data_IF_019539508146
#
_entry.id   IF_019539508146
#
_cell.length_a   1.000
_cell.length_b   1.000
_cell.length_c   1.000
_cell.angle_alpha   90.00
_cell.angle_beta   90.00
_cell.angle_gamma   90.00
#
_symmetry.space_group_name_H-M   'P 1'
#
loop_
_entity.id
_entity.type
_entity.pdbx_description
1 polymer ?
#
# COMPACT_ATOMS: atom_id res chain seq x y z
N UNK A 1 -19.79 1.97 8.40
CA UNK A 1 -19.28 1.77 6.91
C UNK A 1 -18.51 3.00 6.40
N UNK A 2 -17.74 2.53 5.37
CA UNK A 2 -17.09 3.56 4.68
C UNK A 2 -17.88 4.01 3.54
N UNK A 3 -18.14 5.47 3.25
CA UNK A 3 -19.09 6.15 2.56
C UNK A 3 -18.32 6.64 1.14
N UNK A 4 -18.91 6.63 0.06
CA UNK A 4 -18.42 6.95 -0.90
C UNK A 4 -19.66 7.95 -1.90
N UNK A 5 -19.41 9.51 -2.12
CA UNK A 5 -20.07 10.06 -2.88
C UNK A 5 -19.48 9.69 -4.25
N UNK A 6 -19.71 9.32 -5.43
CA UNK A 6 -19.73 8.91 -6.93
C UNK A 6 -20.26 9.89 -7.75
N UNK A 7 -19.78 10.64 -8.34
CA UNK A 7 -20.54 12.30 -9.06
C UNK A 7 -19.97 11.61 -10.16
N UNK A 8 -21.10 11.83 -11.32
CA UNK A 8 -21.04 11.06 -12.65
C UNK A 8 -21.07 12.46 -13.62
N UNK A 9 -20.63 12.79 -14.10
CA UNK A 9 -20.80 13.93 -15.27
C UNK A 9 -20.91 13.13 -16.77
N UNK A 10 -21.99 12.82 -17.02
CA UNK A 10 -22.47 12.13 -18.61
C UNK A 10 -22.09 12.79 -19.69
N UNK A 11 -21.61 12.56 -21.07
CA UNK A 11 -22.05 13.18 -22.44
C UNK A 11 -23.22 13.92 -22.53
N UNK A 12 -22.88 14.88 -23.25
CA UNK A 12 -24.29 15.77 -23.16
C UNK A 12 -25.48 15.46 -24.04
N UNK A 13 -25.06 14.21 -24.96
CA UNK A 13 -26.41 13.39 -25.85
C UNK A 13 -27.36 12.57 -24.99
N UNK A 14 -26.75 11.63 -23.84
CA UNK A 14 -27.57 10.88 -23.41
C UNK A 14 -28.51 11.15 -22.31
N UNK A 15 -29.80 10.84 -21.99
CA UNK A 15 -30.91 11.06 -20.87
C UNK A 15 -31.25 10.50 -20.30
N UNK A 16 -31.13 8.54 -20.77
CA UNK A 16 -31.25 7.91 -20.05
C UNK A 16 -30.58 6.50 -18.90
N UNK A 17 -30.73 7.88 -17.84
CA UNK A 17 -29.46 7.26 -16.75
C UNK A 17 -30.40 6.70 -15.80
N UNK A 18 -31.47 6.97 -15.47
CA UNK A 18 -32.01 5.96 -14.64
C UNK A 18 -31.71 4.52 -14.91
N UNK A 19 -31.96 4.36 -15.85
CA UNK A 19 -31.93 2.69 -16.10
C UNK A 19 -30.48 1.90 -15.74
N UNK A 20 -29.78 2.95 -14.97
CA UNK A 20 -28.37 2.47 -15.02
C UNK A 20 -28.48 2.23 -13.13
N UNK A 21 -29.47 3.03 -12.37
CA UNK A 21 -29.55 2.93 -11.02
C UNK A 21 -30.53 2.50 -10.35
N UNK A 22 -30.05 1.34 -10.20
CA UNK A 22 -30.52 -0.21 -9.27
C UNK A 22 -30.88 -0.37 -8.15
N UNK A 23 -32.00 0.36 -7.21
CA UNK A 23 -32.06 0.13 -5.94
C UNK A 23 -31.52 -0.90 -4.90
N UNK A 24 -30.95 -2.01 -5.64
CA UNK A 24 -29.95 -2.61 -4.31
C UNK A 24 -28.22 -2.21 -4.11
N UNK A 25 -28.05 -1.57 -5.04
CA UNK A 25 -26.66 -0.97 -5.48
C UNK A 25 -25.86 0.00 -4.85
N UNK A 26 -26.67 0.83 -4.25
CA UNK A 26 -26.73 2.25 -3.49
C UNK A 26 -27.43 2.58 -2.28
N UNK A 27 -27.14 3.93 -1.59
CA UNK A 27 -27.72 4.30 -0.42
C UNK A 27 -28.92 5.53 -0.42
N UNK A 28 -27.99 6.32 -1.87
CA UNK A 28 -29.11 7.29 -2.42
C UNK A 28 -28.51 7.71 -2.97
N UNK A 29 -29.70 8.59 -4.03
CA UNK A 29 -28.97 8.89 -5.86
C UNK A 29 -30.10 9.95 -5.28
N UNK A 30 -29.51 11.09 -6.40
CA UNK A 30 -30.16 12.35 -6.96
C UNK A 30 -28.98 12.78 -7.93
N UNK A 31 -29.84 13.82 -9.36
CA UNK A 31 -29.36 14.02 -10.25
C UNK A 31 -29.49 16.09 -10.23
N UNK A 32 -28.15 16.60 -10.05
CA UNK A 32 -27.93 17.96 -10.52
C UNK A 32 -28.44 18.50 -11.56
N UNK A 33 -29.37 19.21 -11.84
CA UNK A 33 -29.50 19.80 -13.56
C UNK A 33 -29.04 20.95 -13.25
N UNK A 34 -27.86 21.40 -14.34
CA UNK A 34 -26.91 22.59 -14.37
C UNK A 34 -28.21 23.44 -15.82
N UNK A 35 -28.00 24.61 -15.31
CA UNK A 35 -28.46 25.64 -16.34
C UNK A 35 -28.04 25.63 -17.77
N UNK A 36 -26.08 25.18 -17.99
CA UNK A 36 -26.36 24.70 -19.38
C UNK A 36 -26.48 23.81 -20.10
N UNK A 37 -27.86 22.86 -19.67
CA UNK A 37 -27.72 21.36 -20.01
C UNK A 37 -27.22 20.28 -19.54
N UNK A 38 -26.18 20.71 -18.53
CA UNK A 38 -25.28 19.28 -17.86
C UNK A 38 -25.84 19.07 -16.98
N UNK A 39 -26.34 18.06 -16.45
CA UNK A 39 -26.69 16.81 -15.54
C UNK A 39 -25.72 15.92 -14.89
N UNK A 40 -25.33 16.14 -13.64
CA UNK A 40 -25.06 15.55 -12.91
C UNK A 40 -25.53 14.55 -11.91
N UNK A 41 -24.69 13.10 -12.01
CA UNK A 41 -25.57 12.06 -11.09
C UNK A 41 -24.87 11.74 -9.85
N UNK A 42 -25.27 12.17 -9.27
CA UNK A 42 -24.82 11.58 -7.45
C UNK A 42 -24.92 10.63 -7.13
N UNK A 43 -24.31 9.62 -6.51
CA UNK A 43 -24.50 8.27 -5.54
C UNK A 43 -23.48 8.15 -4.69
N UNK A 44 -24.58 8.17 -3.43
CA UNK A 44 -24.22 8.01 -2.29
C UNK A 44 -24.26 6.07 -2.28
N UNK A 45 -22.91 5.72 -2.23
CA UNK A 45 -22.88 4.46 -1.38
C UNK A 45 -21.87 3.57 -0.78
N UNK A 46 -21.86 2.48 -0.34
CA UNK A 46 -20.69 1.70 0.42
C UNK A 46 -19.62 1.64 -0.43
N UNK A 47 -18.33 1.59 0.10
CA UNK A 47 -16.99 1.53 -1.17
C UNK A 47 -17.12 -0.09 -1.16
N UNK A 48 -18.02 -1.05 -0.46
CA UNK A 48 -17.99 -2.28 -1.39
C UNK A 48 -18.50 -2.57 -2.82
N UNK A 49 -19.53 -1.43 -2.77
CA UNK A 49 -20.91 -1.49 -4.07
C UNK A 49 -19.98 -0.72 -4.99
N UNK A 50 -18.98 0.46 -4.65
CA UNK A 50 -18.29 1.40 -5.36
C UNK A 50 -17.51 0.88 -6.83
N UNK A 51 -16.92 -0.32 -6.79
CA UNK A 51 -16.43 -1.08 -7.82
C UNK A 51 -16.98 -1.44 -9.00
N UNK A 52 -18.47 -2.22 -8.48
CA UNK A 52 -19.65 -2.38 -9.38
C UNK A 52 -20.25 -1.46 -10.00
N UNK A 53 -20.42 -0.10 -9.50
CA UNK A 53 -20.94 0.41 -9.56
C UNK A 53 -20.11 1.50 -11.16
N UNK A 54 -18.95 1.07 -10.87
CA UNK A 54 -17.73 2.11 -11.41
C UNK A 54 -17.12 1.12 -12.80
N UNK A 55 -17.68 -0.15 -12.81
CA UNK A 55 -18.06 -1.12 -14.10
C UNK A 55 -19.29 -0.79 -14.77
N UNK A 56 -20.26 -0.77 -14.35
CA UNK A 56 -21.51 -1.12 -15.10
C UNK A 56 -21.43 0.40 -15.90
N UNK A 57 -20.92 1.74 -15.05
CA UNK A 57 -20.92 2.68 -15.90
C UNK A 57 -19.46 3.21 -16.84
N UNK A 58 -18.14 2.37 -16.54
CA UNK A 58 -17.41 2.24 -17.39
C UNK A 58 -17.49 1.36 -19.02
N UNK A 59 -18.57 0.50 -18.80
CA UNK A 59 -19.35 -0.80 -19.74
C UNK A 59 -19.89 0.28 -20.36
N UNK A 60 -20.73 0.83 -19.75
CA UNK A 60 -22.04 1.71 -20.44
C UNK A 60 -21.41 2.88 -21.39
N UNK A 61 -20.25 3.50 -21.06
CA UNK A 61 -20.04 4.62 -21.55
C UNK A 61 -18.40 4.46 -22.38
N UNK A 62 -18.31 2.84 -22.53
CA UNK A 62 -16.90 2.48 -23.38
C UNK A 62 -17.19 3.20 -24.51
N UNK A 63 -16.00 3.59 -24.93
CA UNK A 63 -16.00 4.53 -26.65
C UNK A 63 -15.98 6.07 -26.14
N UNK A 64 -16.33 6.61 -25.40
CA UNK A 64 -16.70 8.33 -25.60
C UNK A 64 -15.32 8.25 -24.16
N UNK A 65 -14.69 9.39 -24.60
CA UNK A 65 -14.02 10.72 -24.15
C UNK A 65 -14.39 11.32 -23.27
N UNK A 66 -16.00 11.83 -23.48
CA UNK A 66 -16.68 12.76 -22.97
C UNK A 66 -17.55 13.02 -21.98
N UNK A 67 -16.76 11.94 -20.76
CA UNK A 67 -17.98 11.49 -19.31
C UNK A 67 -16.42 11.42 -18.16
N UNK A 68 -16.66 11.85 -17.02
CA UNK A 68 -15.86 11.78 -15.90
C UNK A 68 -16.82 11.35 -14.85
N UNK A 69 -15.82 10.77 -14.18
CA UNK A 69 -16.44 9.84 -12.28
C UNK A 69 -15.29 10.68 -11.70
N UNK A 70 -16.19 11.13 -10.71
CA UNK A 70 -16.02 11.69 -9.64
C UNK A 70 -15.86 11.03 -8.36
N UNK A 71 -14.42 10.34 -7.35
CA UNK A 71 -14.82 9.28 -6.28
C UNK A 71 -14.27 10.40 -5.07
N UNK A 72 -15.44 10.65 -4.26
CA UNK A 72 -15.26 11.48 -2.54
C UNK A 72 -15.27 10.50 -1.95
N UNK A 73 -14.73 10.60 -0.99
CA UNK A 73 -14.82 9.86 0.64
C UNK A 73 -15.36 10.53 1.49
N UNK A 74 -16.64 10.00 1.70
CA UNK A 74 -18.04 10.72 2.57
C UNK A 74 -17.16 10.93 4.36
N UNK A 75 -16.98 11.71 4.62
CA UNK A 75 -16.52 11.76 6.16
C UNK A 75 -17.95 10.81 6.80
N UNK A 76 -19.07 11.85 7.02
CA UNK A 76 -20.10 11.77 8.08
C UNK A 76 -21.52 11.85 7.35
N UNK A 77 -22.76 10.94 7.70
CA UNK A 77 -24.04 11.40 6.82
C UNK A 77 -24.83 11.07 8.23
N UNK A 78 -25.66 12.26 8.10
CA UNK A 78 -26.89 12.06 9.18
C UNK A 78 -27.85 12.35 8.59
N UNK A 79 -28.37 11.37 9.08
CA UNK A 79 -28.78 10.24 9.61
C UNK A 79 -27.61 9.59 9.40
N UNK A 80 -27.04 8.75 10.56
CA UNK A 80 -26.38 7.63 10.05
C UNK A 80 -26.71 6.59 9.50
N UNK A 81 -26.59 5.91 8.63
CA UNK A 81 -26.35 4.47 7.81
C UNK A 81 -26.22 3.70 8.75
N UNK A 82 -27.38 2.94 8.95
CA UNK A 82 -27.38 1.94 9.69
C UNK A 82 -25.99 0.75 9.41
N UNK A 83 -25.27 -0.05 10.43
CA UNK A 83 -24.60 -1.07 10.14
C UNK A 83 -25.67 -2.08 9.60
N UNK A 84 -25.94 -2.42 8.65
CA UNK A 84 -26.51 -3.73 8.48
C UNK A 84 -26.22 -4.47 9.13
N UNK A 85 -26.86 -4.74 10.54
CA UNK A 85 -26.92 -5.85 11.43
C UNK A 85 -26.73 -7.30 10.77
N UNK A 86 -25.22 -7.98 10.62
CA UNK A 86 -25.18 -9.42 10.32
C UNK A 86 -26.25 -10.39 10.50
N UNK A 87 -26.99 -10.27 9.09
CA UNK A 87 -28.13 -11.31 9.46
C UNK A 87 -27.65 -12.56 9.84
N UNK A 88 -28.15 -12.69 11.07
CA UNK A 88 -28.08 -14.08 11.44
C UNK A 88 -28.86 -15.01 11.07
N UNK A 89 -28.57 -15.11 9.58
CA UNK A 89 -29.85 -16.56 8.58
C UNK A 89 -30.10 -17.59 10.10
N UNK A 90 -30.87 -17.37 10.38
CA UNK A 90 -31.56 -18.54 11.26
C UNK A 90 -31.33 -19.67 10.69
N UNK A 91 -30.22 -20.51 11.30
CA UNK A 91 -29.72 -21.96 11.35
C UNK A 91 -30.72 -22.93 10.18
N UNK A 92 -32.06 -22.70 9.65
CA UNK A 92 -33.06 -23.71 9.06
C UNK A 92 -33.07 -23.82 7.83
N UNK A 93 -33.05 -22.92 7.29
CA UNK A 93 -33.10 -23.05 5.26
C UNK A 93 -32.13 -23.36 4.62
N UNK A 94 -30.69 -23.80 4.74
CA UNK A 94 -29.97 -24.35 3.94
C UNK A 94 -30.48 -25.40 2.83
N UNK A 95 -31.70 -24.91 1.99
CA UNK A 95 -31.05 -26.20 1.04
C UNK A 95 -31.32 -25.51 -0.40
N UNK A 96 -30.84 -24.35 -1.46
CA UNK A 96 -30.80 -24.08 -2.79
C UNK A 96 -31.04 -22.59 -2.71
N UNK A 97 -29.50 -22.10 -2.46
CA UNK A 97 -29.27 -21.52 -3.89
C UNK A 97 -27.71 -20.52 -3.65
N UNK A 98 -26.97 -20.81 -4.62
CA UNK A 98 -25.67 -19.64 -4.53
C UNK A 98 -24.49 -19.72 -3.70
N UNK A 99 -23.54 -20.85 -4.03
CA UNK A 99 -22.52 -20.21 -3.27
C UNK A 99 -21.09 -19.87 -3.70
N UNK A 100 -21.85 -18.87 -4.47
CA UNK A 100 -20.37 -17.59 -4.70
C UNK A 100 -20.92 -15.81 -4.15
N UNK A 101 -21.58 -15.96 -2.87
CA UNK A 101 -21.33 -14.63 -2.06
C UNK A 101 -20.11 -14.81 -1.37
N UNK A 102 -18.68 -14.82 -1.87
CA UNK A 102 -17.73 -14.91 -0.92
C UNK A 102 -17.68 -13.82 -0.73
N UNK A 103 -17.14 -13.34 0.54
CA UNK A 103 -17.48 -12.33 2.00
C UNK A 103 -16.26 -11.41 1.32
N UNK A 104 -17.14 -10.76 0.87
CA UNK A 104 -16.10 -9.46 0.01
C UNK A 104 -15.34 -8.69 0.85
N UNK A 105 -14.27 -8.88 0.91
CA UNK A 105 -13.19 -7.68 2.40
C UNK A 105 -13.70 -6.77 1.99
N UNK A 106 -14.32 -5.73 3.02
CA UNK A 106 -14.10 -4.64 2.68
C UNK A 106 -13.10 -3.42 2.37
N UNK A 107 -13.31 -3.30 1.35
CA UNK A 107 -12.07 -2.52 0.56
C UNK A 107 -12.65 -1.28 -0.53
N UNK A 108 -11.55 -0.27 -0.43
CA UNK A 108 -11.85 0.64 -1.31
C UNK A 108 -11.80 0.90 -2.83
N UNK A 109 -12.05 1.14 -3.68
CA UNK A 109 -12.16 1.28 -5.38
C UNK A 109 -10.61 0.94 -5.66
N UNK A 110 -10.27 0.16 -6.56
CA UNK A 110 -9.31 -0.12 -7.33
C UNK A 110 -8.92 0.97 -7.85
N UNK A 111 -9.40 2.02 -8.43
CA UNK A 111 -8.90 2.98 -9.02
C UNK A 111 -8.53 4.52 -8.13
N UNK A 112 -9.29 4.17 -6.28
CA UNK A 112 -9.16 5.04 -5.58
C UNK A 112 -7.79 3.96 -4.90
N UNK A 113 -7.83 3.40 -4.28
CA UNK A 113 -6.35 2.48 -4.22
C UNK A 113 -5.53 2.75 -5.44
N UNK A 114 -4.97 3.24 -6.86
CA UNK A 114 -4.27 3.60 -7.28
C UNK A 114 -3.81 4.85 -7.37
N UNK A 115 -4.94 5.97 -7.12
CA UNK A 115 -4.58 7.35 -6.94
C UNK A 115 -4.13 7.74 -5.94
N UNK A 116 -4.49 7.10 -4.62
CA UNK A 116 -4.18 7.07 -3.70
C UNK A 116 -2.23 6.72 -3.37
N UNK A 117 -2.18 5.64 -4.14
CA UNK A 117 -0.82 4.72 -4.01
C UNK A 117 -0.13 6.21 -4.77
N UNK A 118 -0.65 6.37 -6.06
CA UNK A 118 0.46 7.18 -6.90
C UNK A 118 1.09 8.67 -6.78
N UNK A 119 -0.08 9.56 -5.48
CA UNK A 119 0.16 10.03 -5.25
C UNK A 119 1.19 10.48 -4.16
N UNK A 120 1.53 9.02 -3.06
CA UNK A 120 2.51 8.87 -2.63
C UNK A 120 3.83 8.05 -2.84
N UNK A 121 3.87 7.96 -4.09
CA UNK A 121 4.91 6.63 -4.69
C UNK A 121 5.27 7.94 -5.92
N UNK A 122 4.95 9.20 -6.08
CA UNK A 122 5.24 10.42 -7.14
C UNK A 122 6.93 10.85 -5.82
N UNK A 123 8.17 10.72 -6.90
CA UNK A 123 8.95 11.18 -6.75
C UNK A 123 9.32 12.61 -6.85
N UNK A 124 9.23 12.86 -5.73
CA UNK A 124 9.46 14.56 -4.87
C UNK A 124 10.64 15.06 -4.03
N UNK A 125 10.96 16.65 -4.46
CA UNK A 125 11.92 16.82 -3.84
C UNK A 125 11.73 17.12 -2.16
N UNK A 126 10.47 16.97 -2.10
CA UNK A 126 10.04 17.22 -0.65
C UNK A 126 10.00 15.33 0.41
N UNK A 127 9.79 14.43 -0.59
CA UNK A 127 10.10 12.95 -0.40
C UNK A 127 11.53 12.71 -0.13
N UNK A 128 12.49 13.26 -0.78
CA UNK A 128 14.32 13.29 -0.50
C UNK A 128 14.45 14.09 0.82
N UNK A 129 13.74 15.31 0.77
CA UNK A 129 14.16 16.09 1.73
C UNK A 129 13.58 15.39 3.45
N UNK A 130 12.45 14.86 3.43
CA UNK A 130 11.90 14.53 4.55
C UNK A 130 12.58 13.06 4.90
N UNK A 131 13.13 12.16 3.82
CA UNK A 131 14.23 10.88 3.72
C UNK A 131 15.68 11.34 4.65
N UNK A 132 15.94 12.19 3.83
CA UNK A 132 17.26 13.03 4.77
C UNK A 132 17.33 13.81 6.23
N UNK A 133 16.13 14.22 6.47
CA UNK A 133 15.33 14.84 8.08
C UNK A 133 15.29 13.14 8.54
N UNK A 134 14.51 12.47 8.25
CA UNK A 134 14.48 11.12 8.74
C UNK A 134 15.35 9.99 9.41
N UNK A 135 16.80 10.49 8.37
CA UNK A 135 17.88 9.69 8.56
C UNK A 135 18.43 10.33 9.52
N UNK A 136 18.90 12.09 9.61
CA UNK A 136 19.08 12.51 10.70
C UNK A 136 18.89 11.80 12.13
N UNK A 137 17.51 12.12 12.14
CA UNK A 137 16.68 12.00 13.37
C UNK A 137 16.61 10.28 13.90
N UNK A 138 16.85 9.02 12.85
CA UNK A 138 17.04 8.15 12.97
C UNK A 138 18.42 7.48 13.62
N UNK A 139 19.79 8.37 12.88
CA UNK A 139 21.00 8.24 13.48
C UNK A 139 21.00 8.67 14.73
N UNK A 140 20.90 9.85 15.17
CA UNK A 140 20.51 10.50 16.87
C UNK A 140 19.79 9.47 17.10
N UNK A 141 19.06 8.41 17.10
CA UNK A 141 18.16 7.92 18.02
C UNK A 141 19.28 6.63 18.32
N UNK A 142 19.70 6.34 17.25
CA UNK A 142 20.44 4.89 17.17
C UNK A 142 21.20 5.29 18.54
N UNK A 143 22.30 6.19 17.90
CA UNK A 143 23.70 6.60 18.69
C UNK A 143 23.23 6.75 20.28
N UNK A 144 22.20 7.78 20.11
CA UNK A 144 21.95 8.01 21.94
C UNK A 144 20.83 6.87 22.31
N UNK A 145 20.48 5.30 21.86
CA UNK A 145 19.70 4.32 22.75
C UNK A 145 18.33 5.10 22.74
N UNK A 146 17.93 5.89 22.13
CA UNK A 146 16.35 6.31 22.08
C UNK A 146 15.68 5.86 21.20
N UNK A 147 14.63 4.77 21.58
CA UNK A 147 13.60 4.38 20.53
C UNK A 147 12.23 5.34 20.37
N UNK A 148 12.22 6.29 21.09
CA UNK A 148 11.22 7.66 20.94
C UNK A 148 11.83 8.51 19.41
N UNK A 149 13.23 8.58 19.84
CA UNK A 149 13.60 9.42 18.00
C UNK A 149 13.66 8.22 17.10
N UNK A 150 13.95 6.92 17.41
CA UNK A 150 14.05 6.25 16.09
C UNK A 150 12.24 6.30 15.78
N UNK A 151 11.57 6.10 16.33
CA UNK A 151 10.28 5.61 16.55
C UNK A 151 9.51 7.57 15.25
N UNK A 152 9.66 8.63 15.89
CA UNK A 152 9.64 9.43 15.44
C UNK A 152 10.47 9.95 13.96
N UNK A 153 11.23 9.05 13.83
CA UNK A 153 12.34 9.04 12.35
C UNK A 153 11.05 8.43 11.41
N UNK A 154 10.86 7.14 12.08
CA UNK A 154 10.02 6.56 11.04
C UNK A 154 8.58 7.00 10.91
N UNK A 155 8.02 8.01 11.58
CA UNK A 155 7.02 8.19 11.47
C UNK A 155 7.47 9.52 10.01
N UNK A 156 8.28 10.51 10.21
CA UNK A 156 8.59 11.25 9.46
C UNK A 156 8.91 10.72 7.83
N UNK A 157 9.21 9.48 7.85
CA UNK A 157 10.15 8.72 6.54
C UNK A 157 9.17 8.50 5.45
N UNK A 158 8.33 8.81 4.22
CA UNK A 158 7.71 7.94 3.51
C UNK A 158 8.30 6.63 2.77
N UNK A 159 8.93 5.90 3.38
CA UNK A 159 9.31 4.97 2.43
C UNK A 159 8.30 3.89 2.31
N UNK A 160 7.58 3.53 2.74
CA UNK A 160 6.41 3.10 2.62
C UNK A 160 5.31 2.71 1.21
N UNK A 161 5.12 4.28 0.63
CA UNK A 161 4.17 4.63 -0.47
C UNK A 161 5.00 3.70 -2.10
N UNK A 162 6.67 4.01 -2.01
CA UNK A 162 7.30 3.56 -3.37
C UNK A 162 7.18 1.89 -3.26
N UNK A 163 7.52 0.83 -1.80
CA UNK A 163 7.30 -0.46 -1.32
C UNK A 163 5.69 -1.27 -1.65
N UNK A 164 4.52 -0.23 -1.32
CA UNK A 164 2.59 -0.51 -1.52
C UNK A 164 2.94 -0.36 -3.15
N UNK A 165 3.53 0.65 -3.53
CA UNK A 165 3.17 0.89 -4.91
C UNK A 165 3.97 -0.22 -5.93
N UNK A 166 5.08 -0.50 -5.26
CA UNK A 166 5.83 -1.67 -6.36
C UNK A 166 4.68 -2.85 -6.00
N UNK A 167 4.41 -3.26 -5.05
CA UNK A 167 3.38 -4.49 -4.96
C UNK A 167 2.28 -4.11 -5.43
N UNK A 168 1.85 -3.12 -5.59
CA UNK A 168 0.27 -2.73 -6.69
C UNK A 168 0.37 -3.02 -8.11
N UNK A 169 1.58 -2.11 -8.21
CA UNK A 169 1.89 -2.14 -9.42
C UNK A 169 2.25 -3.62 -10.05
N UNK A 170 2.97 -4.71 -9.34
CA UNK A 170 3.24 -5.80 -9.85
C UNK A 170 1.75 -6.77 -9.85
N UNK A 171 1.12 -6.42 -8.73
CA UNK A 171 0.00 -7.02 -9.33
C UNK A 171 -0.81 -6.69 -10.40
N UNK A 172 -0.96 -5.79 -10.70
CA UNK A 172 -1.93 -4.56 -11.30
C UNK A 172 -1.13 -4.83 -12.89
N UNK A 173 0.18 -5.66 -13.13
CA UNK A 173 1.16 -5.50 -14.27
C UNK A 173 1.27 -3.88 -14.62
N UNK A 174 1.19 -3.27 -14.13
CA UNK A 174 1.49 -1.85 -14.61
C UNK A 174 2.90 -1.39 -14.61
N UNK A 175 3.71 -1.72 -15.29
CA UNK A 175 5.12 -0.82 -15.93
C UNK A 175 5.55 0.57 -15.56
N UNK A 176 4.51 1.30 -15.51
CA UNK A 176 4.92 2.83 -15.36
C UNK A 176 5.15 3.08 -13.61
N UNK A 177 3.91 2.46 -13.40
CA UNK A 177 3.54 2.78 -11.85
C UNK A 177 4.87 1.50 -11.48
N UNK A 178 5.69 0.78 -11.77
CA UNK A 178 6.75 -0.22 -11.24
C UNK A 178 7.96 0.67 -11.12
N UNK A 179 7.72 1.27 -12.42
CA UNK A 179 9.06 1.77 -12.94
C UNK A 179 9.35 3.45 -11.86
N UNK A 180 8.28 4.01 -11.73
CA UNK A 180 8.27 5.29 -10.80
C UNK A 180 8.46 4.81 -9.31
N UNK A 181 7.93 3.60 -8.71
CA UNK A 181 8.30 3.18 -7.38
C UNK A 181 9.32 2.59 -7.11
N UNK A 182 9.77 1.86 -8.25
CA UNK A 182 11.43 1.30 -8.18
C UNK A 182 12.61 2.80 -8.30
N UNK A 183 12.24 3.78 -8.93
CA UNK A 183 13.10 4.95 -9.20
C UNK A 183 13.03 5.19 -7.53
N UNK A 184 11.33 5.60 -6.78
CA UNK A 184 11.72 6.46 -5.53
C UNK A 184 12.21 5.33 -4.40
N UNK A 185 12.17 4.40 -4.48
CA UNK A 185 12.51 3.58 -3.65
C UNK A 185 14.26 3.24 -4.22
N UNK A 186 14.71 3.55 -5.16
CA UNK A 186 16.28 3.58 -5.55
C UNK A 186 16.68 4.95 -4.99
N UNK A 187 16.19 5.99 -5.16
CA UNK A 187 17.03 7.03 -5.00
C UNK A 187 16.69 7.34 -2.74
N UNK A 188 15.59 7.38 -2.98
CA UNK A 188 15.30 7.14 -1.24
C UNK A 188 16.15 6.54 -0.53
N UNK A 189 16.52 4.89 -0.93
CA UNK A 189 17.41 3.75 0.02
C UNK A 189 18.66 4.69 -0.48
N UNK A 190 19.15 5.19 -1.51
CA UNK A 190 20.69 5.60 -2.10
C UNK A 190 20.89 6.81 -1.02
N UNK A 191 19.57 7.57 -0.97
CA UNK A 191 20.05 9.42 -0.11
C UNK A 191 20.35 8.38 1.70
N UNK A 192 19.34 7.82 1.63
CA UNK A 192 19.88 7.46 2.95
C UNK A 192 20.83 6.87 3.22
N UNK A 193 21.02 5.64 2.18
CA UNK A 193 22.49 4.97 2.83
C UNK A 193 23.60 5.92 2.66
N UNK A 194 23.71 6.78 1.82
CA UNK A 194 24.95 7.82 1.52
C UNK A 194 25.07 8.42 2.82
N UNK A 195 23.65 9.26 3.09
CA UNK A 195 23.61 9.98 4.54
C UNK A 195 24.20 9.23 5.80
N UNK A 196 23.48 8.12 5.89
CA UNK A 196 23.66 7.29 7.02
C UNK A 196 25.64 6.82 7.30
N UNK A 197 25.77 6.49 6.07
CA UNK A 197 27.64 6.23 6.16
C UNK A 197 28.07 7.74 6.19
N UNK A 198 28.26 8.81 5.83
CA UNK A 198 28.66 10.05 5.72
C UNK A 198 28.68 10.26 7.67
N UNK A 199 27.54 10.27 8.01
CA UNK A 199 26.97 10.31 9.46
C UNK A 199 27.95 9.09 10.37
N UNK A 200 27.73 7.88 10.03
CA UNK A 200 28.89 6.82 10.89
C UNK A 200 30.30 7.22 10.52
N UNK A 201 30.89 7.71 9.80
CA UNK A 201 32.50 8.52 9.19
C UNK A 201 32.54 9.62 10.24
N UNK A 202 31.51 10.65 10.34
CA UNK A 202 31.50 12.20 11.43
C UNK A 202 31.41 11.24 12.59
N UNK A 203 30.96 10.67 13.06
CA UNK A 203 30.14 10.08 14.52
C UNK A 203 31.04 8.66 14.98
N UNK A 204 31.20 9.02 16.38
CA UNK A 204 31.95 7.09 16.85
C UNK A 204 30.78 6.47 17.47
N UNK A 205 30.50 5.34 17.00
CA UNK A 205 29.62 4.61 16.94
C UNK A 205 30.07 3.40 18.04
N UNK A 206 29.23 3.34 18.61
CA UNK A 206 29.06 2.17 20.38
C UNK A 206 28.22 1.19 19.62
N UNK A 207 29.24 -0.11 18.88
CA UNK A 207 28.13 -1.23 18.69
C UNK A 207 27.19 -1.73 20.07
N UNK A 208 27.59 -2.29 20.90
CA UNK A 208 26.87 -2.43 22.06
C UNK A 208 25.45 -1.80 22.05
N UNK A 209 25.46 -0.47 21.69
CA UNK A 209 24.09 -0.06 21.97
C UNK A 209 22.81 -0.83 21.62
N UNK A 210 22.00 -0.41 22.64
CA UNK A 210 20.56 -1.70 22.30
C UNK A 210 20.23 -1.64 20.76
N UNK A 211 19.67 -0.26 20.24
CA UNK A 211 19.42 0.21 19.10
C UNK A 211 20.02 -0.08 18.30
N UNK A 212 21.65 -0.22 18.61
CA UNK A 212 22.38 -1.01 17.03
C UNK A 212 22.56 -2.01 16.92
N UNK A 213 22.66 -2.54 18.52
CA UNK A 213 23.23 -4.31 18.27
C UNK A 213 21.92 -5.22 17.95
N UNK A 214 20.61 -4.80 18.31
CA UNK A 214 19.55 -5.34 18.42
C UNK A 214 18.99 -5.70 16.56
N UNK A 215 19.73 -5.05 16.22
CA UNK A 215 19.61 -4.81 14.65
C UNK A 215 20.91 -5.39 13.60
N UNK A 216 22.03 -5.61 14.08
CA UNK A 216 23.11 -6.48 13.73
C UNK A 216 22.89 -7.77 13.12
N UNK A 217 21.59 -8.57 13.61
CA UNK A 217 21.41 -9.79 13.77
C UNK A 217 19.88 -10.09 13.09
N UNK A 218 19.93 -10.80 12.04
CA UNK A 218 18.52 -11.20 11.66
C UNK A 218 18.45 -12.08 12.08
N UNK A 219 17.12 -12.63 12.09
CA UNK A 219 16.41 -13.77 12.87
C UNK A 219 15.18 -14.45 11.88
N UNK A 220 14.81 -15.56 12.08
CA UNK A 220 13.76 -16.16 11.57
C UNK A 220 12.21 -15.18 12.15
N UNK A 221 12.28 -14.90 13.09
CA UNK A 221 11.57 -14.10 13.74
C UNK A 221 11.01 -12.54 12.72
N UNK A 222 12.22 -12.35 11.92
CA UNK A 222 12.57 -10.94 11.89
C UNK A 222 11.82 -11.04 10.02
N UNK A 223 11.09 -12.06 9.66
CA UNK A 223 10.68 -12.72 8.31
C UNK A 223 9.05 -12.70 8.70
N UNK A 224 8.70 -13.42 9.99
CA UNK A 224 7.54 -13.24 10.22
C UNK A 224 7.35 -12.02 10.87
N UNK A 225 7.81 -10.98 11.35
CA UNK A 225 7.41 -9.58 11.32
C UNK A 225 7.23 -8.82 10.16
N UNK A 226 7.97 -9.12 9.16
CA UNK A 226 8.34 -8.36 7.79
C UNK A 226 7.03 -8.71 7.20
N UNK A 227 6.73 -10.27 7.35
CA UNK A 227 5.55 -10.50 6.26
C UNK A 227 3.97 -9.60 7.25
N UNK A 228 4.13 -9.78 8.72
CA UNK A 228 3.01 -9.21 9.11
C UNK A 228 3.11 -7.46 8.73
N UNK A 229 4.16 -6.93 8.80
CA UNK A 229 4.35 -5.49 8.69
C UNK A 229 3.65 -5.27 7.32
N UNK A 230 3.97 -6.08 6.02
CA UNK A 230 3.78 -5.98 4.61
C UNK A 230 2.55 -6.28 5.21
N UNK A 231 1.55 -6.83 5.37
CA UNK A 231 0.29 -7.45 5.25
C UNK A 231 -0.42 -6.56 5.70
N UNK A 232 0.24 -5.93 6.71
CA UNK A 232 -0.65 -4.67 7.93
C UNK A 232 -0.71 -3.31 7.07
N UNK A 233 0.46 -3.37 6.24
CA UNK A 233 0.56 -2.26 5.07
C UNK A 233 -0.38 -2.13 4.30
N UNK A 234 -0.58 -3.50 3.55
CA UNK A 234 -1.53 -3.11 2.12
C UNK A 234 -2.65 -3.35 2.99
N UNK A 235 -3.17 -4.10 3.56
CA UNK A 235 -4.47 -3.49 4.59
C UNK A 235 -4.81 -2.49 4.70
N UNK A 236 -3.99 -1.69 5.09
CA UNK A 236 -4.26 -0.31 5.69
C UNK A 236 -4.72 0.41 4.03
N UNK A 237 -3.95 0.24 3.57
CA UNK A 237 -3.88 1.34 2.40
C UNK A 237 -5.70 0.65 1.26
N UNK A 238 -5.69 -0.79 1.50
CA UNK A 238 -6.97 -0.95 1.11
C UNK A 238 -8.32 -0.70 1.86
N UNK A 239 -8.31 -0.68 3.12
CA UNK A 239 -8.98 0.47 3.72
C UNK A 239 -9.60 1.61 3.72
N UNK A 240 -8.77 2.45 3.30
CA UNK A 240 -8.74 3.54 3.06
C UNK A 240 -8.20 4.70 4.55
N UNK A 241 -7.21 3.69 5.61
CA UNK A 241 -6.92 4.32 6.95
C UNK A 241 -6.45 5.48 6.00
N UNK A 242 -5.84 6.56 6.89
CA UNK A 242 -4.89 7.83 6.38
C UNK A 242 -3.60 7.34 6.84
N UNK A 243 -2.83 7.60 5.09
CA UNK A 243 -1.69 7.21 5.25
C UNK A 243 -0.92 7.62 6.26
N UNK A 244 -1.40 8.41 6.88
CA UNK A 244 -0.07 8.89 8.22
C UNK A 244 -0.17 8.01 9.40
N UNK A 245 -1.03 7.23 9.49
CA UNK A 245 -0.94 5.97 10.59
C UNK A 245 -0.27 4.97 9.81
N UNK A 246 -0.47 4.46 8.72
CA UNK A 246 0.39 3.54 7.70
C UNK A 246 1.69 3.79 7.66
N UNK A 247 2.20 4.81 7.79
CA UNK A 247 3.46 5.15 7.58
C UNK A 247 4.29 4.79 9.01
N UNK A 248 3.67 4.90 10.27
CA UNK A 248 4.68 4.36 11.04
C UNK A 248 4.62 3.03 11.30
N UNK A 249 3.48 2.56 10.68
CA UNK A 249 3.54 1.02 10.82
C UNK A 249 4.70 0.29 10.26
N UNK A 250 4.69 0.51 9.20
CA UNK A 250 5.69 -0.15 8.25
C UNK A 250 7.13 0.22 7.95
N UNK A 251 7.32 1.77 8.57
CA UNK A 251 8.79 2.38 8.38
C UNK A 251 9.51 1.51 9.38
N UNK A 252 9.05 1.24 10.25
CA UNK A 252 9.83 0.50 11.58
C UNK A 252 10.29 -0.79 11.29
N UNK A 253 9.97 -1.34 10.28
CA UNK A 253 10.80 -2.36 9.67
C UNK A 253 12.13 -2.08 8.82
N UNK A 254 12.14 -0.77 8.05
CA UNK A 254 12.77 -0.90 6.82
C UNK A 254 13.81 0.77 7.07
N UNK A 255 13.53 1.97 7.76
CA UNK A 255 14.47 2.93 7.87
C UNK A 255 15.57 2.31 8.96
N UNK A 256 15.35 1.81 10.40
CA UNK A 256 15.97 1.95 11.34
C UNK A 256 17.03 0.89 10.81
N UNK A 257 16.95 -0.75 10.35
CA UNK A 257 17.94 -1.39 9.79
C UNK A 257 18.85 -0.68 8.66
N UNK A 258 18.58 0.09 7.89
CA UNK A 258 19.06 0.88 6.71
C UNK A 258 19.99 1.88 7.33
N UNK A 259 19.41 2.40 8.30
CA UNK A 259 20.40 3.81 9.00
C UNK A 259 21.68 2.79 9.74
N UNK A 260 21.18 1.53 10.69
CA UNK A 260 22.31 1.22 11.39
C UNK A 260 23.47 0.53 10.14
N UNK A 261 22.59 0.22 8.96
CA UNK A 261 23.84 -0.53 8.24
C UNK A 261 24.83 0.53 7.86
N UNK A 262 24.44 1.70 7.58
CA UNK A 262 25.33 2.84 6.97
C UNK A 262 25.96 3.56 7.82
N UNK A 263 25.63 3.52 9.37
CA UNK A 263 26.10 3.72 10.25
C UNK A 263 27.84 3.30 10.92
N UNK A 264 27.68 1.69 10.54
CA UNK A 264 28.30 0.67 10.61
C UNK A 264 29.21 0.81 9.66
N UNK A 265 28.83 0.73 8.33
CA UNK A 265 29.55 1.04 7.13
C UNK A 265 30.48 2.14 7.40
N UNK A 266 29.82 3.15 7.57
CA UNK A 266 30.58 4.52 8.17
C UNK A 266 31.99 4.46 9.11
N UNK A 267 31.40 3.68 9.69
CA UNK A 267 32.73 3.68 11.08
C UNK A 267 33.42 2.29 10.68
N UNK A 268 33.38 1.59 9.94
CA UNK A 268 34.59 0.61 9.37
C UNK A 268 34.01 -0.68 9.49
N UNK A 269 33.27 -1.41 10.56
CA UNK A 269 32.29 -2.20 11.19
C UNK A 269 31.67 -3.12 10.39
N UNK A 270 32.45 -3.51 9.61
CA UNK A 270 31.71 -4.45 7.96
C UNK A 270 31.12 -5.73 8.23
N UNK A 271 31.56 -6.41 9.46
CA UNK A 271 30.82 -7.54 9.90
C UNK A 271 29.34 -7.74 10.76
N UNK A 272 29.37 -6.25 11.15
CA UNK A 272 27.92 -6.05 11.87
C UNK A 272 26.82 -5.65 11.05
N UNK A 273 27.76 -4.59 10.26
CA UNK A 273 27.02 -4.05 8.51
C UNK A 273 26.49 -5.11 7.86
N UNK A 274 26.81 -6.06 7.60
CA UNK A 274 26.30 -7.48 6.82
C UNK A 274 25.21 -7.55 7.44
N UNK A 275 25.12 -8.04 8.57
CA UNK A 275 23.82 -8.66 9.59
C UNK A 275 22.73 -7.30 9.38
N UNK A 276 23.19 -6.20 9.64
CA UNK A 276 22.11 -4.62 9.63
C UNK A 276 21.37 -4.94 7.88
N UNK A 277 22.22 -4.67 7.11
CA UNK A 277 21.96 -5.09 5.70
C UNK A 277 21.01 -6.00 5.00
N UNK A 278 21.42 -7.78 5.87
CA UNK A 278 20.61 -8.72 5.58
C UNK A 278 19.45 -8.65 6.21
N UNK A 279 19.56 -7.89 7.64
CA UNK A 279 18.33 -7.72 8.30
C UNK A 279 17.09 -6.30 7.36
N UNK A 280 18.00 -5.32 6.47
CA UNK A 280 17.44 -4.23 5.32
C UNK A 280 16.71 -5.08 4.47
N UNK A 281 17.48 -6.03 3.72
CA UNK A 281 17.18 -6.62 2.71
C UNK A 281 15.97 -7.98 3.04
N UNK A 282 16.09 -8.09 4.11
CA UNK A 282 14.99 -9.28 4.79
C UNK A 282 13.58 -8.99 4.89
N UNK A 283 13.68 -7.25 5.15
CA UNK A 283 12.37 -6.69 5.61
C UNK A 283 12.04 -5.87 4.05
N UNK A 284 12.84 -5.46 3.17
CA UNK A 284 12.33 -5.13 1.78
C UNK A 284 11.85 -6.29 0.78
N UNK A 285 11.76 -7.44 1.07
CA UNK A 285 11.64 -9.00 0.90
C UNK A 285 10.12 -9.01 1.22
N UNK A 286 10.45 -9.33 2.76
CA UNK A 286 9.11 -9.35 2.95
C UNK A 286 8.06 -9.01 2.70
N UNK A 287 7.91 -7.54 3.27
CA UNK A 287 7.22 -6.37 2.40
C UNK A 287 6.73 -6.15 1.01
N UNK A 288 7.42 -6.51 0.09
CA UNK A 288 7.33 -6.68 -1.38
C UNK A 288 6.32 -7.98 -1.30
N UNK A 289 6.87 -9.30 -1.03
CA UNK A 289 6.22 -10.45 -0.88
C UNK A 289 4.68 -10.38 -0.41
N UNK A 290 4.95 -9.87 1.20
CA UNK A 290 3.17 -9.86 1.87
C UNK A 290 2.70 -8.62 0.69
N UNK A 291 2.85 -8.35 0.60
CA UNK A 291 2.16 -6.91 -0.42
C UNK A 291 1.33 -7.45 -1.56
N UNK A 292 2.23 -8.06 -2.73
CA UNK A 292 2.01 -8.78 -3.83
C UNK A 292 0.75 -9.80 -3.28
N UNK A 293 1.07 -11.00 -2.54
CA UNK A 293 0.41 -12.09 -1.52
C UNK A 293 -1.09 -11.15 -1.30
N UNK A 294 -1.39 -10.08 -0.52
CA UNK A 294 -2.07 -9.53 0.24
C UNK A 294 -3.09 -8.93 -0.60
N UNK A 295 -3.02 -8.02 -1.94
CA UNK A 295 -3.27 -7.68 -3.08
C UNK A 295 -4.09 -8.49 -3.93
N UNK A 296 -3.89 -10.18 -4.31
CA UNK A 296 -3.82 -10.76 -4.41
C UNK A 296 -5.21 -11.55 -3.92
N UNK A 297 -4.92 -12.18 -3.09
CA UNK A 297 -6.04 -12.39 -1.49
C UNK A 297 -7.47 -11.70 -1.53
N UNK A 298 -6.84 -10.13 -1.96
CA UNK A 298 -8.42 -9.18 -1.97
C UNK A 298 -8.44 -9.35 -3.35
N UNK A 299 -8.45 -10.18 -4.38
CA UNK A 299 -8.68 -9.92 -5.42
C UNK A 299 -8.86 -8.46 -6.07
N UNK A 300 -7.51 -7.70 -6.35
CA UNK A 300 -7.45 -7.03 -7.22
C UNK A 300 -6.91 -7.43 -8.35
N UNK A 301 -7.66 -6.79 -9.32
CA UNK A 301 -6.88 -7.34 -10.83
C UNK A 301 -6.96 -6.50 -12.06
N UNK A 302 -6.33 -6.64 -12.81
CA UNK A 302 -6.41 -5.45 -14.00
C UNK A 302 -7.57 -5.27 -14.83
N UNK A 303 -8.30 -3.99 -15.21
CA UNK A 303 -9.42 -3.77 -15.82
C UNK A 303 -9.36 -4.46 -17.21
N UNK A 304 -8.58 -4.87 -17.92
CA UNK A 304 -8.69 -4.75 -19.18
C UNK A 304 -8.17 -6.36 -19.68
N UNK A 305 -9.51 -6.98 -20.18
CA UNK A 305 -9.06 -8.48 -20.84
C UNK A 305 -7.94 -8.96 -21.30
N UNK A 306 -7.34 -7.84 -21.99
CA UNK A 306 -5.82 -7.85 -22.65
C UNK A 306 -4.87 -7.80 -22.05
N UNK A 307 -5.02 -7.05 -20.62
CA UNK A 307 -4.21 -6.89 -19.26
C UNK A 307 -3.99 -8.01 -18.97
N UNK A 308 -5.10 -8.84 -18.31
CA UNK A 308 -5.58 -9.48 -17.33
C UNK A 308 -4.61 -11.32 -17.47
N UNK A 309 -4.09 -11.63 -18.78
CA UNK A 309 -3.45 -12.48 -18.97
C UNK A 309 -1.65 -11.85 -18.39
N UNK A 310 -1.27 -10.77 -19.26
CA UNK A 310 -0.17 -10.22 -18.98
C UNK A 310 0.36 -9.98 -17.10
N UNK A 311 -0.77 -9.36 -16.33
CA UNK A 311 -0.93 -9.25 -15.35
C UNK A 311 -0.59 -10.25 -14.02
N UNK A 312 -1.32 -11.37 -14.31
CA UNK A 312 -1.51 -12.30 -13.66
C UNK A 312 -0.32 -13.51 -14.00
N UNK A 313 0.45 -13.69 -15.18
CA UNK A 313 1.86 -13.87 -15.66
C UNK A 313 3.20 -13.09 -15.10
N UNK A 314 2.92 -11.71 -14.66
CA UNK A 314 3.87 -10.73 -14.09
C UNK A 314 3.53 -10.92 -12.52
N UNK A 315 2.62 -10.94 -12.00
CA UNK A 315 2.22 -11.08 -10.76
C UNK A 315 2.70 -12.40 -10.18
N UNK A 316 2.15 -13.65 -10.85
CA UNK A 316 3.31 -14.77 -10.46
C UNK A 316 4.54 -14.79 -10.90
N UNK A 317 4.90 -14.11 -11.66
CA UNK A 317 6.44 -14.06 -11.90
C UNK A 317 7.19 -13.64 -10.94
N UNK A 318 6.44 -12.24 -10.09
CA UNK A 318 7.17 -11.56 -9.45
C UNK A 318 6.92 -12.31 -7.46
N UNK A 319 5.48 -13.11 -7.51
CA UNK A 319 5.98 -13.88 -6.52
C UNK A 319 6.81 -15.07 -6.16
N UNK A 320 6.60 -15.87 -7.75
CA UNK A 320 7.76 -17.09 -7.76
C UNK A 320 9.56 -16.22 -7.57
N UNK A 321 9.69 -14.65 -7.71
CA UNK A 321 11.01 -14.10 -7.69
C UNK A 321 11.27 -13.69 -6.37
N UNK A 322 10.00 -13.14 -5.75
CA UNK A 322 10.31 -12.99 -3.94
C UNK A 322 10.41 -14.21 -3.06
N UNK A 323 9.97 -15.33 -3.53
CA UNK A 323 9.50 -16.48 -2.84
C UNK A 323 10.92 -16.82 -2.60
N UNK A 324 11.67 -17.06 -3.98
CA UNK A 324 12.86 -17.31 -4.03
C UNK A 324 13.84 -16.48 -3.78
N UNK A 325 13.69 -15.30 -3.74
CA UNK A 325 14.48 -14.62 -2.83
C UNK A 325 14.44 -14.68 -1.57
N UNK A 326 13.31 -14.80 -0.76
CA UNK A 326 13.07 -15.07 0.30
C UNK A 326 13.74 -16.73 0.91
N UNK A 327 13.56 -18.15 0.36
CA UNK A 327 14.21 -19.37 0.32
C UNK A 327 15.77 -18.55 0.27
N UNK A 328 16.37 -17.86 -0.65
CA UNK A 328 17.48 -17.87 -0.88
C UNK A 328 18.41 -17.15 0.24
N UNK A 329 17.31 -16.38 1.01
CA UNK A 329 18.28 -15.57 2.39
C UNK A 329 17.79 -16.10 3.60
N UNK A 330 16.22 -17.44 3.61
CA UNK A 330 16.27 -18.24 4.84
C UNK A 330 17.65 -19.44 4.78
N UNK A 331 18.31 -19.55 3.62
CA UNK A 331 19.74 -20.35 3.54
C UNK A 331 20.32 -19.56 3.90
N UNK A 332 20.95 -18.26 3.44
CA UNK A 332 22.09 -17.53 4.33
C UNK A 332 21.57 -17.27 5.52
N UNK A 333 20.54 -17.39 6.10
CA UNK A 333 20.27 -17.25 7.99
C UNK A 333 20.41 -18.39 8.02
N UNK A 334 20.12 -19.64 7.71
CA UNK A 334 20.51 -20.59 8.40
C UNK A 334 22.15 -21.25 8.49
N UNK A 335 22.49 -21.07 7.39
CA UNK A 335 24.23 -21.21 7.08
C UNK A 335 25.03 -20.28 8.02
N UNK A 336 24.33 -18.83 8.73
CA UNK A 336 25.14 -17.71 9.44
C UNK A 336 24.49 -18.40 10.72
N UNK A 337 23.79 -19.00 10.94
CA UNK A 337 23.51 -19.80 12.73
C UNK A 337 23.54 -21.68 12.91
N UNK A 338 24.43 -21.87 11.96
CA UNK A 338 24.54 -23.11 11.92
C UNK A 338 25.95 -23.34 12.10
#
# INVERSE_FOLDING_TARGET
MALRLIKIIPPVDRSDFESFLKDEDYIDSWIDKMEDGKSIINILADVEMTEKILQDFDAAFSNRDDYRILLMPVAATVPSVPAEEEKKEDEHDLIHQDENKSKRVKRISREELYEDIKEVVDFSWVYLLLIALSCIVAANGLIRNSPAMVIGAMVIAPILGPNVGLALATTLGDRALMKRSLKSIMYGFSLGMILSILMGSIFEINPEVYEISSRTTVSFADIALGLAAGVAGCLSFTRGISAAVIGVMVAVALLPPMVATGLLIGNGMYDLAIGAGLLTVTYIICVNLAGVLTFLLQGIKPQSFRKIKEGEEFSRYAIIIWAALLLMLILIIYFQFT
#
